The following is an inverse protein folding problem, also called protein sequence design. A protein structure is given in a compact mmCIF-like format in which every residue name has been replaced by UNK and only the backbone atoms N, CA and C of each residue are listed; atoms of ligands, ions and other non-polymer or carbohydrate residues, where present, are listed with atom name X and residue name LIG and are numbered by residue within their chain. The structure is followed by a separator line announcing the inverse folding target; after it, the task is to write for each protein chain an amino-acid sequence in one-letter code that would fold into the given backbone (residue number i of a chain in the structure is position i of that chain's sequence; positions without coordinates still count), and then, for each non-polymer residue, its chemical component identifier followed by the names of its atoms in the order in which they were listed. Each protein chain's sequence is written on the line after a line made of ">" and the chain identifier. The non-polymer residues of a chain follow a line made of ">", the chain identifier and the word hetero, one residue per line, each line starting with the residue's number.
data_IF_751994021336
#
_entry.id   IF_751994021336
#
_cell.length_a   1.000
_cell.length_b   1.000
_cell.length_c   1.000
_cell.angle_alpha   90.00
_cell.angle_beta   90.00
_cell.angle_gamma   90.00
#
_symmetry.space_group_name_H-M   'P 1'
#
loop_
_entity.id
_entity.type
_entity.pdbx_description
1 polymer ?
#
# COMPACT_ATOMS: atom_id res chain seq x y z
N UNK A 1 1.02 -3.03 -19.79
CA UNK A 1 2.00 -3.66 -19.04
C UNK A 1 3.43 -2.08 -19.34
N UNK A 2 4.30 -1.56 -18.48
CA UNK A 2 4.90 -0.56 -18.85
C UNK A 2 6.05 -0.53 -17.70
N UNK A 3 7.22 -0.04 -18.42
CA UNK A 3 8.28 -0.70 -17.76
C UNK A 3 9.40 1.23 -17.09
N UNK A 4 9.68 1.27 -16.00
CA UNK A 4 10.58 2.27 -15.86
C UNK A 4 11.81 1.59 -15.37
N UNK A 5 13.06 2.05 -16.33
CA UNK A 5 14.18 1.52 -16.11
C UNK A 5 15.61 2.66 -15.92
N UNK A 6 16.35 2.40 -15.24
CA UNK A 6 17.64 3.26 -15.25
C UNK A 6 18.66 2.47 -15.12
N UNK A 7 19.72 2.50 -14.93
CA UNK A 7 21.45 1.66 -13.87
C UNK A 7 20.99 1.14 -12.99
N UNK A 8 20.53 1.15 -12.23
CA UNK A 8 20.19 0.94 -10.87
C UNK A 8 19.05 -0.27 -10.41
N UNK A 9 17.53 0.44 -11.88
CA UNK A 9 16.26 -1.01 -11.32
C UNK A 9 15.50 -0.48 -12.45
N UNK A 10 14.63 -1.80 -12.54
CA UNK A 10 14.02 -2.16 -13.33
C UNK A 10 12.18 -2.12 -12.83
N UNK A 11 11.42 -1.31 -13.10
CA UNK A 11 10.37 -1.20 -12.37
C UNK A 11 9.30 -1.51 -13.52
N UNK A 12 8.41 -2.51 -13.02
CA UNK A 12 7.02 -3.54 -13.98
C UNK A 12 5.74 -2.46 -13.54
N UNK A 13 4.74 -1.85 -14.56
CA UNK A 13 3.61 -1.51 -13.49
C UNK A 13 2.85 -2.34 -15.07
N UNK A 14 1.50 -2.76 -14.48
CA UNK A 14 0.34 -2.94 -15.20
C UNK A 14 -0.64 -2.01 -15.40
N UNK A 15 -1.33 -2.02 -16.24
CA UNK A 15 -2.77 -1.26 -16.74
C UNK A 15 -3.49 -2.02 -15.79
N UNK A 16 -3.68 -3.41 -15.72
CA UNK A 16 -4.79 -3.88 -14.83
C UNK A 16 -4.25 -3.25 -13.03
N UNK A 17 -5.42 -2.40 -12.32
CA UNK A 17 -5.01 -2.10 -11.08
C UNK A 17 -4.19 -0.78 -11.05
N UNK A 18 -3.23 -0.31 -12.17
CA UNK A 18 -2.07 0.28 -12.17
C UNK A 18 -1.21 -0.65 -11.33
N UNK A 19 -1.23 -1.51 -11.23
CA UNK A 19 -0.46 -2.21 -10.05
C UNK A 19 1.20 -2.09 -10.47
N UNK A 20 1.90 -1.59 -9.51
CA UNK A 20 3.23 -2.13 -9.35
C UNK A 20 3.67 -3.45 -9.32
N UNK A 21 3.97 -3.69 -9.90
CA UNK A 21 4.17 -5.66 -10.53
C UNK A 21 5.83 -6.16 -10.79
N UNK A 22 6.36 -4.78 -10.48
CA UNK A 22 7.97 -5.35 -10.15
C UNK A 22 8.85 -4.82 -10.01
N UNK A 23 9.79 -4.77 -9.03
CA UNK A 23 11.29 -3.74 -8.93
C UNK A 23 12.53 -4.74 -8.69
N UNK A 24 13.01 -5.03 -9.58
CA UNK A 24 14.23 -5.47 -10.14
C UNK A 24 15.45 -4.55 -9.66
N UNK A 25 16.54 -5.02 -8.60
CA UNK A 25 17.79 -4.32 -8.37
C UNK A 25 18.72 -5.27 -9.20
N UNK A 26 19.41 -4.10 -9.83
CA UNK A 26 20.25 -4.52 -11.14
C UNK A 26 21.11 -4.57 -10.40
N UNK A 27 21.75 -3.97 -9.40
CA UNK A 27 22.71 -3.94 -8.89
C UNK A 27 23.54 -5.20 -7.96
N UNK A 28 22.18 -5.97 -7.42
CA UNK A 28 22.48 -6.99 -6.67
C UNK A 28 21.55 -8.29 -7.52
N UNK A 29 20.94 -8.13 -8.56
CA UNK A 29 20.60 -9.44 -9.36
C UNK A 29 19.42 -9.87 -8.56
N UNK A 30 18.64 -9.07 -7.90
CA UNK A 30 17.43 -9.83 -7.46
C UNK A 30 15.84 -8.99 -7.65
N UNK A 31 14.70 -9.22 -7.11
CA UNK A 31 13.36 -9.00 -7.22
C UNK A 31 13.32 -8.33 -5.76
N UNK A 32 13.04 -7.07 -5.77
CA UNK A 32 12.56 -6.71 -4.27
C UNK A 32 11.33 -6.86 -3.77
N UNK A 33 10.20 -6.76 -4.80
CA UNK A 33 8.52 -7.22 -4.91
C UNK A 33 8.44 -8.19 -4.60
N UNK A 34 7.39 -8.39 -3.90
CA UNK A 34 7.09 -10.28 -4.09
C UNK A 34 6.12 -10.53 -5.47
N UNK A 35 6.47 -11.75 -5.60
CA UNK A 35 6.10 -12.38 -7.00
C UNK A 35 4.76 -12.71 -7.76
N UNK A 36 3.97 -12.74 -6.57
CA UNK A 36 2.17 -12.83 -6.64
C UNK A 36 1.96 -14.13 -6.51
N UNK A 37 3.19 -15.14 -5.71
CA UNK A 37 2.31 -16.38 -5.71
C UNK A 37 1.13 -16.54 -5.25
N UNK A 38 0.33 -17.33 -6.21
CA UNK A 38 -1.20 -17.64 -5.91
C UNK A 38 -1.41 -18.42 -4.58
N UNK A 39 -0.52 -19.43 -4.58
CA UNK A 39 -0.59 -20.40 -3.22
C UNK A 39 -0.77 -19.76 -1.68
N UNK A 40 -0.29 -18.21 -1.58
CA UNK A 40 0.41 -17.57 -0.86
C UNK A 40 -0.72 -16.58 -0.83
N UNK A 41 -0.59 -15.40 -1.80
CA UNK A 41 -0.74 -14.01 -2.28
C UNK A 41 -0.72 -13.37 -3.12
N UNK A 42 -2.09 -13.52 -4.46
CA UNK A 42 -1.88 -13.41 -5.54
C UNK A 42 -1.71 -11.67 -6.03
N UNK A 43 -1.26 -10.66 -5.35
CA UNK A 43 -0.96 -9.56 -5.74
C UNK A 43 0.38 -8.93 -5.68
N UNK A 44 1.00 -7.97 -6.35
CA UNK A 44 2.12 -7.54 -5.91
C UNK A 44 2.10 -6.39 -4.71
N UNK A 45 1.42 -5.22 -5.04
CA UNK A 45 1.10 -3.77 -4.66
C UNK A 45 -0.44 -3.01 -5.69
N UNK A 46 -1.25 -3.86 -4.83
CA UNK A 46 -2.32 -2.97 -5.62
C UNK A 46 -2.57 -2.14 -4.58
N UNK A 47 -3.45 -1.11 -5.52
CA UNK A 47 -4.37 0.06 -5.05
C UNK A 47 -5.36 0.30 -4.22
N UNK A 48 -5.36 0.69 -3.51
CA UNK A 48 -7.15 0.58 -2.38
C UNK A 48 -7.72 1.79 -3.12
N UNK A 49 -8.12 2.05 -3.33
CA UNK A 49 -9.36 3.01 -3.46
C UNK A 49 -11.11 2.36 -4.09
N UNK A 50 -12.19 3.04 -3.85
CA UNK A 50 -12.06 4.51 -2.73
C UNK A 50 -12.11 4.02 -1.68
N UNK A 51 -12.31 2.79 -0.76
CA UNK A 51 -11.71 2.57 0.97
C UNK A 51 -10.16 1.79 1.00
N UNK A 52 -10.10 1.83 2.42
CA UNK A 52 -9.07 1.43 2.65
C UNK A 52 -9.99 0.25 4.10
N UNK A 53 -9.22 -1.31 3.59
CA UNK A 53 -9.83 -1.69 4.43
C UNK A 53 -11.27 -2.03 4.26
N UNK A 54 -11.70 -2.79 5.74
CA UNK A 54 -12.82 -2.90 4.84
C UNK A 54 -14.43 -2.42 5.47
N UNK A 55 -15.31 -2.06 5.41
CA UNK A 55 -16.57 -0.92 5.55
C UNK A 55 -17.18 -2.61 6.79
N UNK A 56 -17.73 -2.42 7.86
CA UNK A 56 -19.18 -3.07 8.54
C UNK A 56 -19.50 -3.53 7.65
N UNK A 57 -19.85 -5.36 7.60
CA UNK A 57 -20.52 -5.78 6.85
C UNK A 57 -20.66 -5.63 5.44
N UNK A 58 -19.41 -5.06 4.97
CA UNK A 58 -19.36 -4.67 3.79
C UNK A 58 -20.08 -3.76 3.20
N UNK A 59 -20.47 -3.16 3.60
CA UNK A 59 -21.29 -1.70 3.83
C UNK A 59 -21.20 -0.54 4.25
N UNK A 60 -21.56 0.37 3.16
CA UNK A 60 -21.59 2.15 3.87
C UNK A 60 -22.49 3.07 3.87
N UNK A 61 -23.20 3.97 4.52
CA UNK A 61 -24.07 4.70 3.98
C UNK A 61 -23.54 5.85 3.20
N UNK A 62 -23.95 6.27 2.45
CA UNK A 62 -23.76 7.83 1.35
C UNK A 62 -24.73 8.56 1.16
N UNK A 63 -25.17 9.53 1.47
CA UNK A 63 -26.57 10.42 1.23
C UNK A 63 -27.90 9.62 2.07
N UNK A 64 -27.73 8.22 2.95
CA UNK A 64 -28.77 7.68 3.64
C UNK A 64 -28.92 6.54 2.71
N UNK A 65 -28.50 6.21 1.78
CA UNK A 65 -28.30 5.14 1.04
C UNK A 65 -27.68 4.25 0.84
N UNK A 66 -27.48 2.58 1.26
CA UNK A 66 -26.65 1.89 1.43
C UNK A 66 -25.70 1.45 0.49
N UNK A 67 -24.83 1.36 0.20
CA UNK A 67 -23.77 0.85 -0.86
C UNK A 67 -22.59 -0.24 -0.21
N UNK A 68 -22.74 -1.17 -1.22
CA UNK A 68 -21.77 -2.45 -0.99
C UNK A 68 -20.11 -2.42 -1.30
N UNK A 69 -18.93 -2.40 -0.45
CA UNK A 69 -17.73 -1.80 -1.44
C UNK A 69 -16.75 -3.33 -0.91
N UNK A 70 -16.09 -4.17 -1.16
CA UNK A 70 -15.93 -5.24 -0.86
C UNK A 70 -14.31 -4.56 -0.04
N UNK A 71 -13.70 -5.31 0.33
CA UNK A 71 -12.21 -4.73 1.17
C UNK A 71 -11.33 -4.27 -0.18
N UNK A 72 -11.00 -3.04 0.56
CA UNK A 72 -10.03 -2.37 -0.23
C UNK A 72 -10.77 -1.50 -1.56
N UNK A 73 -11.91 -1.91 -2.18
CA UNK A 73 -12.85 -1.27 -2.74
C UNK A 73 -12.42 -1.89 -4.31
N UNK A 74 -12.39 -0.72 -5.24
CA UNK A 74 -12.71 -1.73 -6.66
C UNK A 74 -11.36 -1.49 -7.83
N UNK A 75 -10.74 -0.55 -7.32
CA UNK A 75 -9.82 0.06 -8.26
C UNK A 75 -8.18 -0.58 -8.59
N UNK A 76 -8.13 -1.80 -7.29
CA UNK A 76 -7.30 -3.15 -7.41
C UNK A 76 -7.34 -3.96 -9.12
N UNK A 77 -9.03 -3.86 -9.27
CA UNK A 77 -9.49 -4.85 -9.93
C UNK A 77 -10.12 -4.39 -11.71
N UNK A 78 -10.17 -3.43 -11.61
CA UNK A 78 -10.13 -2.38 -12.96
C UNK A 78 -8.64 -2.29 -14.12
N UNK A 79 -9.19 -2.09 -15.22
CA UNK A 79 -8.51 -1.60 -16.34
C UNK A 79 -8.28 -0.16 -16.34
N UNK A 80 -6.85 0.13 -16.04
CA UNK A 80 -6.73 1.72 -16.24
C UNK A 80 -6.19 2.11 -17.73
N UNK A 81 -6.52 3.14 -17.98
CA UNK A 81 -5.49 3.84 -19.76
C UNK A 81 -4.52 4.35 -19.01
N UNK A 82 -3.43 4.25 -19.49
CA UNK A 82 -2.12 4.80 -19.63
C UNK A 82 -2.73 6.22 -20.21
N UNK A 83 -2.24 7.32 -19.65
CA UNK A 83 -2.77 8.79 -20.75
C UNK A 83 -0.92 9.50 -20.54
N UNK A 84 -0.50 9.43 -20.37
CA UNK A 84 1.03 9.40 -19.91
C UNK A 84 2.05 8.45 -20.00
N UNK A 85 3.58 8.50 -20.62
CA UNK A 85 4.32 8.08 -20.39
C UNK A 85 5.70 8.32 -20.84
N UNK A 86 6.79 9.38 -20.02
CA UNK A 86 8.16 9.45 -20.32
C UNK A 86 9.49 8.42 -19.86
N UNK A 87 10.18 8.70 -20.29
CA UNK A 87 11.37 8.30 -19.64
C UNK A 87 11.32 7.36 -18.02
N UNK A 88 11.30 8.18 -17.65
CA UNK A 88 10.95 8.27 -16.05
C UNK A 88 9.80 7.92 -15.13
N UNK A 89 8.57 8.06 -16.11
CA UNK A 89 7.14 8.12 -15.36
C UNK A 89 6.31 7.86 -16.08
N UNK A 90 5.28 7.00 -15.81
CA UNK A 90 4.32 6.83 -15.95
C UNK A 90 2.90 6.86 -15.16
N UNK A 91 1.68 7.45 -15.72
CA UNK A 91 0.55 7.95 -15.62
C UNK A 91 -0.50 7.02 -15.95
N UNK A 92 -1.46 6.41 -15.17
CA UNK A 92 -2.27 5.60 -15.51
C UNK A 92 -3.79 6.21 -14.82
N UNK A 93 -4.82 6.56 -15.71
CA UNK A 93 -6.33 6.90 -15.04
C UNK A 93 -7.30 5.93 -15.17
N UNK A 94 -8.27 5.68 -14.01
CA UNK A 94 -9.22 5.62 -14.06
C UNK A 94 -10.51 6.26 -13.79
N UNK A 95 -11.30 6.21 -14.71
CA UNK A 95 -12.67 7.55 -14.47
C UNK A 95 -14.06 6.30 -14.17
N UNK A 96 -14.90 6.94 -13.29
CA UNK A 96 -16.02 6.46 -12.60
C UNK A 96 -16.81 5.87 -14.53
N UNK A 97 -17.33 4.83 -14.10
CA UNK A 97 -18.20 4.13 -14.78
C UNK A 97 -20.11 3.68 -14.38
N UNK A 98 -20.85 3.07 -14.68
CA UNK A 98 -22.13 3.17 -14.40
C UNK A 98 -21.95 2.11 -13.13
N UNK A 99 -20.92 1.01 -13.67
CA UNK A 99 -20.60 -0.16 -12.73
C UNK A 99 -20.00 -0.12 -11.58
N UNK A 100 -18.98 0.91 -11.27
CA UNK A 100 -18.45 1.80 -10.10
C UNK A 100 -18.92 2.17 -9.33
N UNK A 101 -20.53 3.50 -9.90
CA UNK A 101 -21.33 4.12 -9.20
C UNK A 101 -22.55 3.08 -8.36
N UNK A 102 -22.28 1.93 -8.54
CA UNK A 102 -23.54 0.85 -7.83
C UNK A 102 -22.71 0.45 -6.48
N UNK A 103 -21.51 0.37 -6.65
CA UNK A 103 -20.82 0.54 -4.81
C UNK A 103 -20.44 1.83 -4.63
N UNK A 104 -20.00 2.90 -5.41
CA UNK A 104 -19.29 4.48 -4.93
C UNK A 104 -20.21 5.22 -5.82
N UNK A 105 -21.19 5.86 -5.44
CA UNK A 105 -22.41 6.48 -6.78
C UNK A 105 -21.47 7.75 -6.73
N UNK A 106 -20.18 8.29 -7.25
CA UNK A 106 -19.16 9.52 -7.67
C UNK A 106 -19.09 9.65 -8.55
N UNK A 107 -18.74 10.26 -9.70
CA UNK A 107 -18.29 10.70 -10.67
C UNK A 107 -16.80 11.47 -10.31
N UNK A 108 -15.86 10.76 -10.62
CA UNK A 108 -14.13 10.46 -10.26
C UNK A 108 -13.23 10.29 -11.25
N UNK A 109 -11.93 11.29 -11.38
CA UNK A 109 -11.28 10.43 -12.20
C UNK A 109 -10.20 10.07 -11.09
N UNK A 110 -9.36 9.18 -11.21
CA UNK A 110 -8.34 8.93 -10.49
C UNK A 110 -6.72 8.69 -10.92
N UNK A 111 -5.97 9.47 -10.73
CA UNK A 111 -4.63 9.29 -11.70
C UNK A 111 -3.54 8.74 -10.62
N UNK A 112 -2.87 7.68 -11.46
CA UNK A 112 -1.56 7.05 -10.25
C UNK A 112 -0.64 7.46 -11.35
N UNK A 113 0.53 7.75 -10.95
CA UNK A 113 1.72 8.58 -11.17
C UNK A 113 2.59 7.83 -10.82
N UNK A 114 3.57 6.56 -11.16
CA UNK A 114 5.05 6.14 -10.91
C UNK A 114 5.83 6.71 -11.69
N UNK A 115 7.05 7.18 -10.85
CA UNK A 115 8.16 8.08 -11.32
C UNK A 115 8.95 7.33 -10.49
N UNK A 116 10.50 7.03 -11.47
CA UNK A 116 11.67 6.36 -11.24
C UNK A 116 12.59 7.72 -11.32
N UNK A 117 13.30 7.71 -9.85
CA UNK A 117 14.91 9.16 -10.12
C UNK A 117 15.61 7.87 -9.23
N UNK A 118 16.48 7.69 -9.55
CA UNK A 118 18.29 7.12 -9.04
C UNK A 118 17.11 5.56 -8.27
N UNK A 119 17.00 5.75 -6.87
CA UNK A 119 16.48 4.59 -6.71
C UNK A 119 15.37 4.63 -5.75
N UNK A 120 14.81 5.80 -6.23
CA UNK A 120 13.61 5.88 -5.40
C UNK A 120 12.26 6.32 -6.47
N UNK A 121 11.51 4.90 -6.48
CA UNK A 121 10.15 4.79 -7.30
C UNK A 121 9.45 5.66 -6.20
N UNK A 122 8.63 6.47 -6.84
CA UNK A 122 7.37 7.27 -6.21
C UNK A 122 5.91 6.93 -6.71
N UNK A 123 5.19 6.73 -6.03
CA UNK A 123 4.20 6.38 -6.29
C UNK A 123 2.72 7.60 -5.94
N UNK A 124 2.45 8.49 -6.70
CA UNK A 124 1.64 9.44 -6.86
C UNK A 124 -0.21 9.08 -7.16
N UNK A 125 -0.81 9.32 -5.98
CA UNK A 125 -1.98 9.45 -6.64
C UNK A 125 -3.00 10.71 -6.37
N UNK A 126 -4.01 10.83 -7.41
CA UNK A 126 -4.56 12.26 -7.59
C UNK A 126 -6.05 12.00 -7.90
N UNK A 127 -6.65 12.70 -7.32
CA UNK A 127 -8.88 12.28 -7.12
C UNK A 127 -9.02 13.15 -7.42
N UNK A 128 -9.90 13.16 -8.40
CA UNK A 128 -10.77 14.45 -8.92
C UNK A 128 -12.12 14.22 -8.85
N UNK A 129 -12.74 15.10 -7.83
CA UNK A 129 -14.28 14.84 -7.49
C UNK A 129 -14.27 15.66 -9.15
N UNK A 130 -15.82 15.07 -9.82
CA UNK A 130 -16.13 15.53 -10.72
C UNK A 130 -17.74 15.26 -10.75
N UNK A 131 -17.84 15.35 -9.39
CA UNK A 131 -19.80 15.72 -9.05
C UNK A 131 -19.60 16.73 -8.48
N UNK A 132 -20.82 17.06 -8.42
CA UNK A 132 -21.25 18.46 -7.40
C UNK A 132 -21.22 18.24 -6.17
N UNK A 133 -21.56 17.03 -5.36
CA UNK A 133 -21.65 16.59 -3.82
C UNK A 133 -20.24 16.39 -3.48
N UNK A 134 -19.48 16.38 -2.31
CA UNK A 134 -18.56 16.21 -0.92
C UNK A 134 -18.69 14.89 -1.42
N UNK A 135 -17.09 14.23 -1.98
CA UNK A 135 -16.58 13.20 -2.19
C UNK A 135 -15.84 12.61 -0.98
N UNK A 136 -16.43 11.44 -0.03
CA UNK A 136 -15.53 11.09 0.94
C UNK A 136 -14.76 9.80 0.56
N UNK A 137 -13.54 9.59 0.35
CA UNK A 137 -12.42 8.70 0.47
C UNK A 137 -11.44 8.23 0.85
N UNK A 138 -11.05 7.07 0.83
CA UNK A 138 -9.59 6.68 0.98
C UNK A 138 -9.27 6.08 0.37
N UNK A 139 -7.89 6.49 -0.10
CA UNK A 139 -6.55 6.26 -0.96
C UNK A 139 -5.36 5.22 -0.32
N UNK A 140 -4.88 4.11 -0.74
CA UNK A 140 -3.49 3.99 -0.42
C UNK A 140 -3.06 2.75 -1.29
N UNK A 141 -1.93 2.69 -1.13
CA UNK A 141 -0.84 0.97 -1.45
C UNK A 141 -0.79 -0.11 -0.17
N UNK A 142 -0.55 -1.37 -0.82
CA UNK A 142 -0.36 -2.71 -0.50
C UNK A 142 0.65 -3.33 -1.03
N UNK A 143 1.88 -2.62 -0.97
CA UNK A 143 2.92 -3.44 -1.42
C UNK A 143 3.33 -4.25 -0.95
N UNK A 144 3.70 -5.79 -0.94
CA UNK A 144 4.67 -7.02 -0.80
C UNK A 144 6.09 -6.87 -1.28
N UNK A 145 6.56 -6.77 -0.11
CA UNK A 145 8.25 -7.21 0.17
C UNK A 145 9.17 -8.53 -0.19
N UNK A 146 9.69 -8.98 -0.53
CA UNK A 146 10.35 -10.29 -0.44
C UNK A 146 11.17 -9.75 1.27
N UNK A 147 11.07 -11.16 2.10
CA UNK A 147 11.54 -11.13 3.12
C UNK A 147 11.98 -12.75 3.20
N UNK A 148 12.42 -13.24 3.68
CA UNK A 148 14.27 -12.72 3.19
C UNK A 148 14.22 -12.18 1.94
N UNK A 149 14.80 -11.12 1.95
CA UNK A 149 15.78 -10.46 0.53
C UNK A 149 17.11 -11.64 0.05
N UNK A 150 17.81 -11.90 0.83
CA UNK A 150 18.97 -12.42 0.84
C UNK A 150 19.14 -13.93 1.23
N UNK A 151 19.67 -15.10 0.04
CA UNK A 151 19.92 -16.05 0.15
C UNK A 151 20.58 -16.11 1.47
N UNK A 152 20.22 -17.33 2.38
CA UNK A 152 20.59 -17.76 3.84
C UNK A 152 20.36 -16.62 4.72
N UNK A 153 19.51 -15.97 4.63
CA UNK A 153 18.81 -15.43 5.39
C UNK A 153 17.72 -15.94 6.14
N UNK A 154 16.97 -15.05 6.70
CA UNK A 154 15.81 -15.96 7.40
C UNK A 154 14.81 -14.88 7.92
N UNK A 155 13.55 -14.70 8.02
CA UNK A 155 12.57 -13.36 7.96
C UNK A 155 12.79 -13.09 9.93
N UNK A 156 13.13 -13.88 10.27
CA UNK A 156 13.88 -12.80 11.85
C UNK A 156 14.98 -12.33 12.03
N UNK A 157 15.63 -12.48 10.60
CA UNK A 157 16.93 -11.64 10.82
C UNK A 157 17.04 -10.24 10.56
N UNK A 158 15.61 -10.01 9.92
CA UNK A 158 14.91 -8.35 9.58
C UNK A 158 14.35 -7.96 10.70
N UNK A 159 14.46 -6.52 10.53
CA UNK A 159 13.61 -5.61 11.43
C UNK A 159 13.00 -4.59 10.16
N UNK A 160 11.16 -4.49 11.31
CA UNK A 160 10.85 -3.12 10.28
C UNK A 160 11.40 -1.96 11.54
N UNK A 161 11.43 -1.00 10.52
CA UNK A 161 11.80 0.41 11.05
C UNK A 161 11.28 1.56 10.69
N UNK A 162 10.86 2.47 12.03
CA UNK A 162 10.04 3.80 11.75
C UNK A 162 10.86 4.29 12.33
N UNK A 163 10.74 5.99 11.37
CA UNK A 163 11.61 6.93 11.39
C UNK A 163 11.44 7.67 13.48
N UNK A 164 12.54 7.71 14.05
CA UNK A 164 12.99 8.63 15.30
C UNK A 164 11.68 8.13 16.26
N UNK A 165 11.17 7.18 16.60
CA UNK A 165 10.42 6.44 17.57
C UNK A 165 11.12 5.47 18.11
N UNK A 166 10.61 5.59 20.05
CA UNK A 166 10.68 4.61 20.80
C UNK A 166 10.33 3.57 21.32
N UNK A 167 8.64 3.93 20.59
CA UNK A 167 7.89 3.06 20.70
C UNK A 167 6.54 3.52 19.97
N UNK A 168 5.68 2.37 19.64
CA UNK A 168 4.02 2.92 18.32
C UNK A 168 3.21 1.96 19.29
N UNK A 169 1.86 2.80 19.55
CA UNK A 169 0.71 2.32 19.90
C UNK A 169 0.14 1.67 18.33
N UNK A 170 -0.21 0.35 18.47
CA UNK A 170 -1.57 -0.16 17.68
C UNK A 170 -2.55 -0.86 17.87
N UNK A 171 -3.26 -1.10 16.85
CA UNK A 171 -5.07 -1.59 16.80
C UNK A 171 -4.47 -3.22 16.23
N UNK A 172 -5.25 -4.27 16.21
CA UNK A 172 -5.70 -5.10 15.75
C UNK A 172 -7.19 -5.17 15.18
N UNK A 173 -7.12 -6.31 14.12
CA UNK A 173 -8.65 -6.41 13.34
C UNK A 173 -9.28 -7.36 14.00
N UNK A 174 -10.55 -7.37 14.25
CA UNK A 174 -11.54 -8.17 14.61
C UNK A 174 -11.68 -8.89 13.04
N UNK A 175 -11.12 -10.39 13.24
CA UNK A 175 -10.88 -10.92 12.22
C UNK A 175 -12.02 -11.38 11.18
N UNK A 176 -13.30 -11.55 12.23
CA UNK A 176 -14.92 -11.53 11.52
C UNK A 176 -15.00 -10.66 10.57
N UNK A 177 -14.83 -9.81 11.04
CA UNK A 177 -15.60 -8.38 10.09
C UNK A 177 -14.28 -7.65 8.92
N UNK A 178 -13.02 -7.62 9.84
CA UNK A 178 -11.84 -6.87 8.85
C UNK A 178 -12.07 -5.67 9.13
N UNK A 179 -12.34 -5.59 10.41
CA UNK A 179 -12.33 -3.90 10.28
C UNK A 179 -11.32 -3.88 12.40
N UNK A 180 -10.73 -2.26 12.39
CA UNK A 180 -9.94 -2.15 13.54
C UNK A 180 -10.61 -2.32 14.38
N UNK A 181 -9.97 -2.74 15.77
CA UNK A 181 -10.58 -3.05 17.10
C UNK A 181 -10.08 -1.37 18.04
N UNK A 182 -10.95 -0.23 17.99
CA UNK A 182 -10.63 0.84 18.31
C UNK A 182 -10.20 1.00 19.66
N UNK A 183 -11.36 0.10 20.61
CA UNK A 183 -11.30 0.31 21.86
C UNK A 183 -10.13 -0.40 22.46
N UNK A 184 -9.16 -1.01 21.82
CA UNK A 184 -8.10 -2.29 22.41
C UNK A 184 -6.33 -1.61 21.33
N UNK A 185 -5.96 -0.84 22.36
CA UNK A 185 -4.20 -0.74 21.77
C UNK A 185 -3.30 -1.60 22.72
N UNK A 186 -2.30 -1.71 21.59
CA UNK A 186 -1.43 -2.26 22.01
C UNK A 186 -0.20 -1.66 22.04
N UNK A 187 1.50 -1.94 22.54
CA UNK A 187 2.34 -0.96 22.33
C UNK A 187 3.35 -2.09 21.76
N UNK A 188 3.94 -1.31 20.24
CA UNK A 188 5.32 -2.12 20.24
C UNK A 188 6.67 -1.07 20.59
N UNK A 189 7.20 -2.40 21.09
CA UNK A 189 8.35 -1.35 21.46
C UNK A 189 9.68 -1.33 20.68
N UNK A 190 10.45 -0.30 20.80
CA UNK A 190 11.20 -0.16 19.58
C UNK A 190 12.65 0.26 20.08
N UNK A 191 13.61 -0.47 19.87
CA UNK A 191 15.18 -0.50 19.97
C UNK A 191 15.77 0.38 19.12
N UNK A 192 16.16 1.55 18.91
CA UNK A 192 17.09 2.51 18.11
C UNK A 192 15.96 2.68 16.71
N UNK A 193 14.95 2.72 16.91
CA UNK A 193 13.49 2.97 15.92
C UNK A 193 13.28 1.88 15.25
N UNK A 194 13.45 0.46 15.58
CA UNK A 194 13.69 -0.90 14.51
C UNK A 194 12.74 -1.63 16.11
N UNK A 195 12.08 -2.86 15.00
CA UNK A 195 11.96 -4.10 16.00
C UNK A 195 11.83 -5.71 14.58
N UNK A 196 12.52 -6.80 15.59
CA UNK A 196 12.49 -7.72 14.74
C UNK A 196 11.32 -8.03 14.08
N UNK A 197 11.20 -8.75 13.08
CA UNK A 197 9.71 -9.48 12.56
C UNK A 197 9.66 -10.52 13.25
N UNK A 198 9.47 -10.90 14.43
CA UNK A 198 9.62 -11.82 15.27
C UNK A 198 8.60 -12.80 14.65
N UNK A 199 8.74 -14.76 14.80
CA UNK A 199 7.65 -15.29 14.93
C UNK A 199 6.19 -15.49 15.42
N UNK A 200 5.30 -14.84 14.48
CA UNK A 200 3.56 -14.61 15.34
C UNK A 200 3.27 -13.49 15.31
N UNK A 201 4.22 -12.60 14.98
CA UNK A 201 4.45 -10.85 14.97
C UNK A 201 2.65 -10.61 14.58
N UNK A 202 2.33 -11.58 13.16
CA UNK A 202 1.54 -11.46 12.72
C UNK A 202 0.32 -12.02 12.54
N UNK A 203 0.37 -13.15 13.59
CA UNK A 203 -1.06 -14.48 13.53
C UNK A 203 -2.29 -13.70 13.58
N UNK A 204 -2.14 -12.28 14.30
CA UNK A 204 -3.80 -11.42 13.93
C UNK A 204 -4.33 -11.13 13.16
N UNK A 205 -3.51 -10.86 11.85
CA UNK A 205 -3.85 -10.30 10.84
C UNK A 205 -2.71 -9.07 10.63
N UNK A 206 -3.06 -7.95 10.25
CA UNK A 206 -2.08 -6.42 9.97
C UNK A 206 -2.32 -5.52 11.89
N UNK A 207 -0.95 -5.27 11.89
CA UNK A 207 -0.44 -4.06 13.13
C UNK A 207 -1.07 -2.78 12.00
N UNK A 208 -2.09 -1.87 12.92
CA UNK A 208 -2.80 -0.60 12.81
C UNK A 208 -2.21 0.30 13.27
N UNK A 209 -1.39 0.83 12.80
CA UNK A 209 -0.80 2.48 13.52
C UNK A 209 -1.75 3.56 13.14
N UNK A 210 -1.96 4.50 13.90
CA UNK A 210 -3.09 5.46 13.27
C UNK A 210 -2.54 7.06 13.85
N UNK A 211 -3.09 7.90 13.83
CA UNK A 211 -2.87 9.54 14.77
C UNK A 211 -1.71 10.09 13.97
N UNK A 212 -1.05 9.37 12.53
CA UNK A 212 0.24 9.71 12.00
C UNK A 212 1.71 9.76 12.77
N UNK A 213 1.95 8.81 13.67
CA UNK A 213 2.76 8.31 14.31
C UNK A 213 4.03 7.74 13.84
N UNK A 214 3.87 7.31 12.60
CA UNK A 214 4.56 6.44 11.96
C UNK A 214 4.71 7.97 10.19
N UNK A 215 5.88 8.62 9.91
CA UNK A 215 6.06 9.31 8.41
C UNK A 215 7.15 8.55 7.89
N UNK A 216 7.65 7.45 8.13
CA UNK A 216 8.77 6.65 7.84
C UNK A 216 8.75 4.91 8.24
N UNK A 217 8.21 3.83 7.57
CA UNK A 217 8.77 2.68 7.53
C UNK A 217 9.55 2.13 6.65
N UNK A 218 10.16 0.67 7.12
CA UNK A 218 11.08 0.51 6.45
C UNK A 218 11.40 -1.58 6.69
N UNK A 219 11.86 -1.99 5.87
CA UNK A 219 12.38 -3.56 6.38
C UNK A 219 13.79 -3.20 6.20
N UNK A 220 14.49 -3.78 6.99
CA UNK A 220 16.03 -3.87 6.84
C UNK A 220 16.58 -4.99 7.75
N UNK A 221 17.97 -5.39 7.04
CA UNK A 221 18.73 -6.44 7.42
C UNK A 221 19.90 -5.53 8.45
N UNK A 222 19.62 -5.34 9.64
CA UNK A 222 20.68 -4.81 10.53
C UNK A 222 22.54 -4.73 10.05
N UNK A 223 22.72 -6.19 10.10
CA UNK A 223 24.26 -6.03 9.94
C UNK A 223 24.64 -5.88 8.32
N UNK A 224 23.36 -4.97 7.00
CA UNK A 224 23.93 -4.84 6.22
C UNK A 224 23.55 -3.04 5.56
N UNK A 225 22.94 -2.60 6.81
CA UNK A 225 22.45 -0.82 6.10
C UNK A 225 21.75 -0.67 5.18
N UNK A 226 20.99 -2.11 4.17
CA UNK A 226 20.16 -1.81 3.20
C UNK A 226 18.82 -2.08 3.39
N UNK A 227 18.31 -1.36 3.44
CA UNK A 227 16.80 -1.05 3.99
C UNK A 227 15.72 -0.53 2.65
N UNK A 228 14.35 -0.91 2.66
CA UNK A 228 13.66 -0.90 1.50
C UNK A 228 12.30 0.55 2.64
N UNK A 229 12.66 1.60 2.28
CA UNK A 229 11.70 2.51 2.84
C UNK A 229 10.71 3.33 2.19
N UNK A 230 9.04 2.81 2.79
CA UNK A 230 8.24 3.86 2.68
C UNK A 230 7.95 4.85 3.27
N UNK A 231 8.05 5.78 2.07
CA UNK A 231 7.93 7.54 2.88
C UNK A 231 6.06 7.78 2.09
N UNK A 232 5.54 7.81 3.22
CA UNK A 232 4.05 8.79 2.43
C UNK A 232 4.05 10.26 2.81
N UNK A 233 3.81 10.86 1.71
CA UNK A 233 3.93 12.06 1.84
C UNK A 233 2.79 12.82 1.45
N UNK A 234 1.48 12.91 2.12
CA UNK A 234 0.33 13.31 2.04
C UNK A 234 0.25 15.25 1.93
N UNK A 235 -0.59 15.56 0.96
CA UNK A 235 -0.46 16.61 0.84
C UNK A 235 -1.77 17.12 1.70
N UNK A 236 -2.76 16.89 2.73
CA UNK A 236 -3.59 16.87 3.54
C UNK A 236 -3.84 16.54 4.53
N UNK A 237 -4.57 16.86 5.20
CA UNK A 237 -4.37 16.31 6.48
C UNK A 237 -5.06 15.29 7.63
N UNK A 238 -5.08 14.23 6.97
CA UNK A 238 -5.43 13.03 8.08
C UNK A 238 -4.79 11.65 7.61
N UNK A 239 -3.63 11.53 8.05
CA UNK A 239 -3.21 10.20 7.27
C UNK A 239 -2.97 8.87 8.55
N UNK A 240 -4.03 8.24 8.12
CA UNK A 240 -3.94 6.42 8.36
C UNK A 240 -2.54 5.99 7.74
N UNK A 241 -1.62 5.44 8.66
CA UNK A 241 -0.91 4.64 7.88
C UNK A 241 -0.96 3.04 8.15
N UNK A 242 -1.11 2.23 7.38
CA UNK A 242 -1.49 0.78 8.00
C UNK A 242 -0.26 0.36 7.09
N UNK A 243 0.38 -1.00 7.60
CA UNK A 243 1.66 -1.02 7.40
C UNK A 243 1.26 -2.60 7.05
N UNK A 244 1.12 -3.34 5.98
CA UNK A 244 0.73 -5.12 6.31
C UNK A 244 2.17 -5.55 5.93
N UNK A 245 2.94 -6.12 6.62
CA UNK A 245 3.85 -7.31 6.01
C UNK A 245 3.37 -8.79 6.72
N UNK A 246 3.53 -9.35 5.06
CA UNK A 246 2.91 -11.18 5.61
C UNK A 246 3.86 -11.63 5.23
#
# INVERSE_FOLDING_TARGET
>A
MHTLENDQLCVTISDHGAELSGIFDKKNDREILWNADPSHWKRHAPVLFPNVGRYYEDHCLINGKTYTSGQHGFARDMEFICVEETENSVTHLLESTDETKKAWPYEFQLYITHTLEGRDLTVAWKVVNKDQEIMYFTVGAHPAFNVPILPDTKREDYHLTFSGQKELTYHLLDTRYGTAIPEKSYTLALENGSCQIAEGMFDKDALIFDDGQITKAGIALPEYVKSVSCLPRVCNPSPSFKAFVR
#
